data_IF_596364858666
#
_entry.id   IF_596364858666
#
_cell.length_a   1.000
_cell.length_b   1.000
_cell.length_c   1.000
_cell.angle_alpha   90.00
_cell.angle_beta   90.00
_cell.angle_gamma   90.00
#
_symmetry.space_group_name_H-M   'P 1'
#
loop_
_entity.id
_entity.type
_entity.pdbx_description
1 polymer ?
#
# COMPACT_ATOMS: atom_id res chain seq x y z
N UNK A 1 28.75 -71.61 50.52
CA UNK A 1 27.71 -69.99 50.16
C UNK A 1 28.03 -69.69 49.00
N UNK A 2 26.84 -69.29 48.71
CA UNK A 2 26.28 -68.69 47.05
C UNK A 2 26.34 -67.43 47.27
N UNK A 3 27.09 -66.69 46.55
CA UNK A 3 26.85 -65.15 46.20
C UNK A 3 26.11 -65.34 44.87
N UNK A 4 25.06 -64.25 45.36
CA UNK A 4 24.32 -63.98 44.17
C UNK A 4 24.28 -62.72 43.32
N UNK A 5 24.71 -62.48 42.36
CA UNK A 5 25.13 -61.54 41.54
C UNK A 5 23.68 -60.61 41.35
N UNK A 6 23.37 -59.70 41.77
CA UNK A 6 22.15 -58.97 41.01
C UNK A 6 22.85 -57.88 40.10
N UNK A 7 22.03 -58.20 39.05
CA UNK A 7 22.06 -57.45 37.86
C UNK A 7 20.93 -56.01 37.76
N UNK A 8 21.38 -54.56 38.58
CA UNK A 8 20.93 -53.83 38.47
C UNK A 8 20.47 -53.29 36.61
N UNK A 9 19.43 -53.58 36.33
CA UNK A 9 18.87 -52.76 34.90
C UNK A 9 18.52 -51.38 35.07
N UNK A 10 18.94 -50.73 34.92
CA UNK A 10 18.83 -49.42 34.49
C UNK A 10 18.32 -49.19 33.29
N UNK A 11 17.33 -48.38 33.66
CA UNK A 11 15.74 -48.07 32.95
C UNK A 11 16.50 -46.66 32.44
N UNK A 12 16.69 -46.09 31.61
CA UNK A 12 17.09 -45.00 30.72
C UNK A 12 15.59 -44.64 30.42
N UNK A 13 14.83 -43.91 30.87
CA UNK A 13 13.49 -43.30 30.76
C UNK A 13 13.98 -41.70 29.92
N UNK A 14 14.35 -41.93 28.15
CA UNK A 14 14.05 -40.66 27.66
C UNK A 14 12.84 -39.91 27.53
N UNK A 15 13.27 -39.09 28.20
CA UNK A 15 12.20 -37.83 28.41
C UNK A 15 12.45 -37.19 27.02
N UNK A 16 11.64 -37.85 26.20
CA UNK A 16 11.04 -36.66 24.88
C UNK A 16 10.47 -35.64 25.11
N UNK A 17 11.17 -34.43 25.56
CA UNK A 17 10.79 -32.95 25.47
C UNK A 17 10.25 -32.70 23.93
N UNK A 18 9.11 -33.19 23.80
CA UNK A 18 8.26 -32.35 22.81
C UNK A 18 7.96 -31.06 23.06
N UNK A 19 9.05 -29.91 22.69
CA UNK A 19 8.72 -28.76 22.39
C UNK A 19 7.51 -28.38 21.72
N UNK A 20 6.41 -28.65 22.25
CA UNK A 20 4.89 -27.97 21.15
C UNK A 20 5.51 -26.53 21.11
N UNK A 21 6.10 -26.64 19.14
CA UNK A 21 6.17 -25.34 18.75
C UNK A 21 4.91 -24.62 18.81
N UNK A 22 3.97 -23.62 19.96
CA UNK A 22 2.87 -23.29 19.98
C UNK A 22 3.29 -22.19 17.94
N UNK A 23 2.18 -21.83 17.66
CA UNK A 23 2.42 -21.10 16.63
C UNK A 23 2.17 -19.88 17.05
N UNK A 24 2.96 -19.08 17.06
CA UNK A 24 3.52 -17.71 17.80
C UNK A 24 2.17 -16.82 17.27
N UNK A 25 0.83 -17.06 18.58
CA UNK A 25 -0.37 -16.40 18.20
C UNK A 25 0.10 -15.41 17.77
N UNK A 26 -0.22 -14.57 16.63
CA UNK A 26 -0.39 -13.09 15.86
C UNK A 26 -1.10 -11.95 17.52
N UNK A 27 0.17 -11.34 17.47
CA UNK A 27 -0.44 -10.38 18.96
C UNK A 27 -1.62 -9.49 18.01
N UNK A 28 -2.64 -9.83 18.98
CA UNK A 28 -3.51 -8.32 18.61
C UNK A 28 -3.37 -7.04 18.86
N UNK A 29 -4.07 -6.28 18.37
CA UNK A 29 -3.99 -4.75 18.35
C UNK A 29 -4.80 -4.48 19.70
N UNK A 30 -4.13 -3.78 20.51
CA UNK A 30 -4.80 -3.57 21.43
C UNK A 30 -6.08 -2.37 21.04
N UNK A 31 -6.42 -2.63 22.60
CA UNK A 31 -7.71 -1.25 22.01
C UNK A 31 -7.30 -0.25 21.56
N UNK A 32 -7.74 0.61 20.57
CA UNK A 32 -7.64 1.67 20.24
C UNK A 32 -8.39 2.89 20.46
N UNK A 33 -8.03 4.08 21.06
CA UNK A 33 -8.86 4.97 21.24
C UNK A 33 -9.61 5.86 19.69
N UNK A 34 -9.15 5.64 18.73
CA UNK A 34 -9.46 6.80 17.46
C UNK A 34 -10.78 5.62 16.82
N UNK A 35 -11.53 6.63 16.93
CA UNK A 35 -12.94 5.65 16.25
C UNK A 35 -12.79 5.34 14.84
N UNK A 36 -12.00 5.31 13.82
CA UNK A 36 -11.09 4.93 13.27
C UNK A 36 -9.60 4.83 12.68
N UNK A 37 -9.43 3.52 12.46
CA UNK A 37 -7.88 3.38 12.44
C UNK A 37 -7.42 2.72 11.14
N UNK A 38 -6.31 3.04 10.68
CA UNK A 38 -5.91 1.74 9.45
C UNK A 38 -3.93 1.91 9.91
N UNK A 39 -3.92 0.74 9.72
CA UNK A 39 -2.21 0.68 9.43
C UNK A 39 -2.37 -0.44 8.01
N UNK A 40 -1.47 0.09 7.10
CA UNK A 40 -1.27 -0.03 5.64
C UNK A 40 0.40 -0.28 5.11
N UNK A 41 0.06 -0.83 4.29
CA UNK A 41 1.77 -1.28 3.67
C UNK A 41 1.54 -0.16 2.77
N UNK A 42 2.47 0.70 2.85
CA UNK A 42 2.64 1.94 2.05
C UNK A 42 3.15 1.90 0.77
N UNK A 43 3.53 0.44 0.01
CA UNK A 43 4.24 0.32 -1.17
C UNK A 43 3.34 -0.14 -2.15
N UNK A 44 1.93 -1.02 -1.69
CA UNK A 44 1.25 -1.88 -2.43
C UNK A 44 -0.21 -1.17 -1.93
N UNK A 45 -0.18 -0.47 -0.74
CA UNK A 45 -1.71 0.40 -0.29
C UNK A 45 -2.92 -1.14 0.33
N UNK A 46 -2.05 -2.44 0.33
CA UNK A 46 -2.55 -3.30 1.20
C UNK A 46 -3.07 -2.77 2.65
N UNK A 47 -4.58 -2.89 3.33
CA UNK A 47 -4.85 -2.75 4.93
C UNK A 47 -4.41 -3.49 5.42
N UNK A 48 -3.56 -3.61 6.37
CA UNK A 48 -2.77 -4.51 7.35
C UNK A 48 -3.76 -4.72 7.95
N UNK A 49 -4.26 -3.49 8.93
CA UNK A 49 -5.33 -3.45 10.05
C UNK A 49 -6.10 -2.46 9.77
N UNK A 50 -7.37 -2.74 10.14
CA UNK A 50 -8.99 -1.76 10.29
C UNK A 50 -9.93 -1.68 11.08
N UNK A 51 -9.76 -0.77 11.67
CA UNK A 51 -10.87 -0.40 12.79
C UNK A 51 -11.50 0.65 12.20
N UNK A 52 -12.62 0.58 11.85
CA UNK A 52 -14.20 1.36 10.92
C UNK A 52 -13.09 2.00 9.80
N UNK A 53 -12.79 1.22 9.39
CA UNK A 53 -11.37 1.98 8.34
C UNK A 53 -12.05 2.68 7.03
N UNK A 54 -13.21 2.47 6.46
CA UNK A 54 -14.13 2.47 5.34
C UNK A 54 -14.93 3.61 5.69
N UNK A 55 -15.15 4.06 7.43
CA UNK A 55 -16.23 5.08 7.63
C UNK A 55 -15.89 6.23 7.20
N UNK A 56 -16.15 7.09 6.47
CA UNK A 56 -16.38 8.48 6.47
C UNK A 56 -16.45 9.17 7.76
N UNK A 57 -15.28 9.94 7.79
CA UNK A 57 -15.42 11.22 9.29
C UNK A 57 -14.72 12.36 8.51
N UNK A 58 -14.90 13.04 9.31
CA UNK A 58 -14.39 14.41 9.56
C UNK A 58 -13.00 14.45 9.90
N UNK A 59 -11.90 14.73 8.99
CA UNK A 59 -10.38 14.51 8.92
C UNK A 59 -9.49 16.13 9.24
N UNK A 60 -10.67 16.90 9.51
CA UNK A 60 -10.11 17.94 10.06
C UNK A 60 -8.17 18.60 9.26
N UNK A 61 -7.51 19.22 9.90
CA UNK A 61 -6.26 19.65 9.18
C UNK A 61 -5.38 18.89 8.52
N UNK A 62 -5.71 17.20 8.60
CA UNK A 62 -4.75 16.05 7.83
C UNK A 62 -5.35 16.06 6.51
N UNK A 63 -6.46 16.78 5.93
CA UNK A 63 -6.69 17.50 4.68
C UNK A 63 -5.47 17.88 3.96
N UNK A 64 -5.14 18.76 4.87
CA UNK A 64 -3.51 19.74 4.53
C UNK A 64 -2.40 18.70 3.56
N UNK A 65 -2.47 17.67 3.75
CA UNK A 65 -1.63 16.62 3.45
C UNK A 65 -2.06 16.58 1.43
N UNK A 66 -3.11 16.66 1.41
CA UNK A 66 -3.60 16.80 -0.71
C UNK A 66 -3.62 17.92 -0.55
N UNK A 67 -3.89 19.32 -0.25
CA UNK A 67 -3.58 20.66 -0.41
C UNK A 67 -2.25 20.73 -0.65
N UNK A 68 -1.33 20.57 0.01
CA UNK A 68 0.33 20.22 -0.33
C UNK A 68 0.90 19.67 -1.70
N UNK A 69 0.58 17.98 -1.74
CA UNK A 69 0.68 17.57 -3.01
C UNK A 69 0.43 18.24 -4.09
N UNK A 70 -0.89 18.65 -4.12
CA UNK A 70 -1.23 19.51 -5.22
C UNK A 70 -0.54 20.84 -5.56
N UNK A 71 -0.01 21.62 -4.91
CA UNK A 71 0.94 22.74 -4.70
C UNK A 71 2.39 22.16 -5.28
N UNK A 72 2.79 20.98 -5.07
CA UNK A 72 3.59 20.54 -4.92
C UNK A 72 4.05 20.07 -6.61
N UNK A 73 2.85 19.69 -7.36
CA UNK A 73 2.58 19.23 -8.85
C UNK A 73 2.14 20.00 -9.63
N UNK A 74 1.40 21.30 -9.45
CA UNK A 74 0.88 22.45 -10.11
C UNK A 74 1.32 23.37 -9.83
N UNK A 75 2.09 23.75 -8.78
CA UNK A 75 2.56 24.77 -8.59
C UNK A 75 4.18 24.97 -8.46
N UNK A 76 4.80 26.19 -8.75
CA UNK A 76 6.55 26.41 -8.46
C UNK A 76 7.00 26.61 -7.23
N UNK A 77 7.86 26.46 -6.48
CA UNK A 77 7.87 26.87 -5.27
C UNK A 77 8.75 28.22 -5.65
N UNK A 78 9.08 28.51 -6.25
CA UNK A 78 9.32 30.19 -6.80
C UNK A 78 8.17 31.39 -6.57
N UNK A 79 7.37 30.27 -6.75
CA UNK A 79 5.66 31.42 -7.10
C UNK A 79 5.41 32.64 -6.16
N UNK A 80 5.10 33.33 -7.03
CA UNK A 80 4.57 34.62 -5.88
C UNK A 80 2.98 34.21 -5.32
N UNK A 81 2.86 33.98 -4.73
CA UNK A 81 1.25 33.79 -4.01
C UNK A 81 0.68 35.18 -2.94
N UNK A 82 -0.01 35.45 -3.38
CA UNK A 82 -0.59 36.89 -3.34
C UNK A 82 -2.04 36.33 -2.34
N UNK A 83 -1.43 37.06 -0.36
CA UNK A 83 -2.47 36.79 -0.16
C UNK A 83 -4.46 37.62 -0.35
N UNK A 84 -5.32 37.38 -0.36
CA UNK A 84 -6.72 37.14 -0.62
C UNK A 84 -7.21 38.19 0.98
N UNK A 85 -8.12 38.72 0.84
CA UNK A 85 -8.93 39.05 1.84
C UNK A 85 -9.47 37.44 2.45
N UNK A 86 -9.89 37.06 1.72
CA UNK A 86 -10.37 35.09 2.48
C UNK A 86 -9.21 34.71 2.61
N UNK A 87 -7.89 34.62 2.21
CA UNK A 87 -6.91 34.43 2.95
C UNK A 87 -6.95 34.45 4.58
N UNK A 88 -6.90 35.74 4.39
CA UNK A 88 -6.26 36.99 5.84
C UNK A 88 -7.37 36.49 6.38
N UNK A 89 -8.50 36.45 6.00
CA UNK A 89 -9.88 36.53 7.35
C UNK A 89 -9.86 35.05 8.12
N UNK A 90 -9.10 34.31 7.61
CA UNK A 90 -8.99 32.52 7.94
C UNK A 90 -9.33 32.43 9.53
N UNK A 91 -9.94 31.48 10.17
CA UNK A 91 -9.48 31.13 11.62
C UNK A 91 -8.34 31.02 11.91
N UNK A 92 -8.11 30.82 13.44
CA UNK A 92 -7.05 29.96 14.17
C UNK A 92 -6.91 28.48 13.65
N UNK A 93 -5.88 27.85 13.31
CA UNK A 93 -4.93 28.39 13.56
C UNK A 93 -4.16 29.11 12.48
N UNK A 94 -3.82 30.19 12.49
CA UNK A 94 -3.07 31.03 11.01
C UNK A 94 -1.86 31.79 11.09
N UNK A 95 -1.36 31.99 10.14
CA UNK A 95 -0.01 32.64 10.15
C UNK A 95 0.19 34.27 10.40
N UNK A 96 -1.38 34.62 10.86
CA UNK A 96 -1.81 36.16 10.31
C UNK A 96 -1.30 36.82 9.19
N UNK A 97 -1.52 36.16 8.09
CA UNK A 97 -1.37 37.00 6.82
C UNK A 97 -2.24 38.20 6.43
N UNK A 98 -1.73 39.26 6.04
CA UNK A 98 -2.53 40.30 6.15
C UNK A 98 -2.48 40.63 4.19
N UNK A 99 -4.46 41.34 4.16
CA UNK A 99 -4.76 41.51 2.48
C UNK A 99 -3.34 41.78 1.79
N UNK A 100 -3.20 41.50 0.54
CA UNK A 100 -1.75 41.75 -0.71
C UNK A 100 -0.52 41.33 -0.08
N UNK A 101 -0.43 41.52 1.11
CA UNK A 101 1.19 40.54 1.24
C UNK A 101 1.69 39.07 0.60
N UNK A 102 2.22 39.19 -0.11
CA UNK A 102 2.98 38.03 -1.45
C UNK A 102 3.92 37.56 -0.75
N UNK A 103 4.06 35.75 -0.64
CA UNK A 103 4.88 34.98 -0.14
C UNK A 103 5.32 33.78 -1.53
N UNK A 104 6.64 33.55 -1.33
CA UNK A 104 7.14 32.41 -2.11
C UNK A 104 6.14 31.03 -1.68
N UNK A 105 5.86 30.41 -2.89
CA UNK A 105 5.30 28.88 -2.75
C UNK A 105 5.94 28.01 -1.54
N UNK A 106 6.63 27.64 -1.45
CA UNK A 106 7.77 27.00 -0.91
C UNK A 106 7.38 27.19 0.27
N UNK A 107 7.81 28.83 0.92
CA UNK A 107 7.86 29.22 2.22
C UNK A 107 6.61 28.96 3.18
N UNK A 108 4.90 28.69 2.46
CA UNK A 108 4.35 28.99 2.54
C UNK A 108 3.67 27.14 2.75
N UNK A 109 4.51 26.25 1.96
CA UNK A 109 4.59 24.67 2.68
C UNK A 109 4.69 24.53 3.35
N UNK A 110 5.83 25.07 3.94
CA UNK A 110 6.04 25.24 5.32
C UNK A 110 5.66 25.18 6.44
N UNK A 111 4.66 26.98 6.38
CA UNK A 111 3.89 27.35 7.18
C UNK A 111 2.55 26.07 7.05
N UNK A 112 2.24 25.62 6.06
CA UNK A 112 1.22 24.81 6.23
C UNK A 112 1.27 23.56 6.70
N UNK A 113 2.72 22.94 6.56
CA UNK A 113 2.81 21.69 7.00
C UNK A 113 3.33 21.33 8.35
N UNK A 114 4.14 22.49 9.17
CA UNK A 114 4.37 22.22 10.15
C UNK A 114 3.46 22.67 11.04
N UNK A 115 3.08 23.61 11.01
CA UNK A 115 1.89 24.87 11.81
C UNK A 115 0.70 24.75 11.61
N UNK A 116 0.55 23.90 10.74
CA UNK A 116 -1.29 23.88 10.29
C UNK A 116 -2.09 25.10 9.71
N UNK A 117 -1.27 26.33 9.18
CA UNK A 117 -2.04 27.32 9.04
C UNK A 117 -2.97 27.88 8.19
N UNK A 118 -4.20 28.11 8.42
CA UNK A 118 -5.51 27.79 7.98
C UNK A 118 -5.83 29.11 6.31
N UNK A 119 -5.02 30.22 6.90
CA UNK A 119 -4.86 31.07 5.74
C UNK A 119 -3.97 30.85 4.45
N UNK A 120 -2.82 30.13 4.94
CA UNK A 120 -2.02 29.75 4.16
C UNK A 120 -2.14 28.75 3.32
N UNK A 121 -3.17 27.95 3.72
CA UNK A 121 -3.76 26.26 3.09
C UNK A 121 -5.10 28.00 2.07
N UNK A 122 -5.88 28.67 1.99
CA UNK A 122 -6.91 29.11 1.05
C UNK A 122 -5.89 29.98 0.31
N UNK A 123 -4.86 30.93 0.58
CA UNK A 123 -3.90 31.22 -0.16
C UNK A 123 -3.20 30.61 -1.43
N UNK A 124 -2.79 29.32 -0.72
CA UNK A 124 -2.64 28.07 -1.91
C UNK A 124 -3.46 27.43 -2.67
N UNK A 125 -4.48 27.39 -2.55
CA UNK A 125 -5.61 26.73 -2.90
C UNK A 125 -5.93 27.91 -3.90
N UNK A 126 -5.91 29.16 -3.67
CA UNK A 126 -6.43 30.02 -4.38
C UNK A 126 -5.60 30.30 -5.31
N UNK A 127 -4.23 30.45 -5.25
CA UNK A 127 -3.19 30.41 -6.40
C UNK A 127 -2.97 29.83 -7.07
N UNK A 128 -3.23 28.10 -6.97
CA UNK A 128 -3.36 26.96 -7.81
C UNK A 128 -4.47 26.87 -8.36
N UNK A 129 -5.01 27.07 -7.94
CA UNK A 129 -6.54 26.50 -8.37
C UNK A 129 -7.57 27.67 -8.84
N UNK A 130 -6.96 29.25 -8.58
CA UNK A 130 -7.47 30.05 -8.71
C UNK A 130 -9.35 30.84 -7.93
N UNK A 131 -9.51 29.70 -7.09
CA UNK A 131 -10.36 29.24 -6.30
C UNK A 131 -10.34 28.58 -5.63
N UNK A 132 -11.08 28.35 -4.07
CA UNK A 132 -11.45 27.87 -3.14
C UNK A 132 -11.79 26.42 -3.55
N UNK A 133 -13.41 26.94 -4.09
CA UNK A 133 -14.12 26.09 -4.68
C UNK A 133 -13.62 25.08 -6.39
N UNK A 134 -12.73 25.93 -6.85
CA UNK A 134 -12.06 24.93 -8.10
C UNK A 134 -11.03 24.11 -7.26
N UNK A 135 -10.07 24.61 -6.51
CA UNK A 135 -9.07 23.71 -6.00
C UNK A 135 -10.32 22.83 -5.28
N UNK A 136 -11.33 22.88 -4.24
CA UNK A 136 -11.67 21.53 -3.97
C UNK A 136 -11.89 20.58 -5.24
N UNK A 137 -12.44 20.63 -6.49
CA UNK A 137 -12.26 19.95 -7.64
C UNK A 137 -11.42 19.51 -7.78
N UNK A 138 -10.18 19.95 -7.88
CA UNK A 138 -9.16 19.40 -7.90
C UNK A 138 -8.47 18.08 -6.78
N UNK A 139 -8.98 18.45 -5.34
CA UNK A 139 -8.52 17.50 -4.45
C UNK A 139 -9.30 16.60 -4.52
N UNK A 140 -10.98 16.65 -4.81
CA UNK A 140 -11.56 15.62 -5.11
C UNK A 140 -11.22 14.73 -6.19
N UNK A 141 -10.75 15.20 -7.58
CA UNK A 141 -10.39 14.53 -8.29
C UNK A 141 -9.01 13.80 -8.52
N UNK A 142 -7.57 14.25 -7.55
CA UNK A 142 -6.81 13.58 -7.26
C UNK A 142 -7.19 12.75 -6.19
N UNK A 143 -8.53 12.73 -5.20
CA UNK A 143 -8.67 11.59 -4.33
C UNK A 143 -8.96 10.63 -5.34
N UNK A 144 -9.86 10.60 -6.30
CA UNK A 144 -10.37 9.12 -7.36
C UNK A 144 -9.06 8.93 -8.20
N UNK A 145 -8.27 9.73 -8.35
CA UNK A 145 -7.11 9.14 -8.74
C UNK A 145 -6.42 7.86 -8.33
N UNK A 146 -6.02 8.37 -6.92
CA UNK A 146 -5.18 7.66 -5.77
C UNK A 146 -6.56 6.54 -5.25
N UNK A 147 -7.47 6.38 -5.91
CA UNK A 147 -8.50 4.91 -5.42
C UNK A 147 -9.25 5.00 -4.28
N UNK A 148 -9.71 6.51 -3.79
CA UNK A 148 -10.29 7.15 -2.62
C UNK A 148 -11.93 6.85 -3.03
N UNK A 149 -12.90 5.99 -2.27
CA UNK A 149 -13.80 5.87 -2.77
C UNK A 149 -15.06 6.35 -1.76
N UNK A 150 -14.30 6.74 -1.12
CA UNK A 150 -15.83 7.70 0.26
C UNK A 150 -14.54 8.81 0.83
N UNK A 151 -14.12 9.83 0.12
CA UNK A 151 -13.43 11.17 0.04
C UNK A 151 -13.96 12.19 -0.33
N UNK A 152 -14.91 13.07 0.49
CA UNK A 152 -15.23 14.66 -0.20
C UNK A 152 -14.29 15.88 0.44
N UNK A 153 -13.93 16.30 -0.73
CA UNK A 153 -13.37 17.85 0.58
C UNK A 153 -13.69 18.83 -0.36
N UNK A 154 -14.43 20.02 0.32
CA UNK A 154 -14.38 20.74 0.39
C UNK A 154 -13.70 22.26 0.50
N UNK A 155 -12.87 22.17 1.53
CA UNK A 155 -11.72 22.91 1.98
C UNK A 155 -10.32 22.52 1.97
N UNK A 156 -9.60 23.63 1.38
CA UNK A 156 -7.95 23.03 1.42
C UNK A 156 -7.51 23.29 3.18
N UNK A 157 -7.62 23.75 3.79
CA UNK A 157 -7.48 23.46 5.20
C UNK A 157 -7.79 22.43 6.04
N UNK A 158 -9.30 21.92 5.97
CA UNK A 158 -9.75 21.09 6.56
C UNK A 158 -10.95 20.95 7.61
N UNK A 159 -11.19 22.26 7.86
CA UNK A 159 -11.97 22.97 8.38
C UNK A 159 -13.29 22.63 8.20
N UNK A 160 -14.50 22.12 8.73
CA UNK A 160 -15.69 21.76 8.30
C UNK A 160 -16.51 22.43 7.62
N UNK A 161 -17.17 21.85 6.63
CA UNK A 161 -17.82 22.56 5.50
C UNK A 161 -18.72 21.67 4.67
N UNK A 162 -19.43 22.09 3.66
CA UNK A 162 -20.39 21.29 3.06
C UNK A 162 -20.87 22.17 1.91
N UNK A 163 -21.33 21.34 0.68
CA UNK A 163 -21.27 22.21 -0.85
C UNK A 163 -22.33 21.13 -1.06
N UNK A 164 -22.62 20.88 -2.49
CA UNK A 164 -23.46 20.39 -3.20
C UNK A 164 -23.09 18.61 -3.43
N UNK A 165 -21.95 18.71 -3.08
CA UNK A 165 -21.56 17.09 -2.96
C UNK A 165 -21.75 16.47 -1.95
N UNK A 166 -22.13 17.18 -0.74
CA UNK A 166 -21.93 16.55 1.02
C UNK A 166 -21.08 17.68 1.65
N UNK A 167 -21.31 17.03 2.77
CA UNK A 167 -19.92 17.42 3.87
C UNK A 167 -18.64 16.96 3.35
N UNK A 168 -17.45 17.83 4.19
CA UNK A 168 -16.19 17.33 4.65
C UNK A 168 -16.04 16.42 4.42
N UNK A 169 -15.18 15.33 4.61
CA UNK A 169 -15.14 14.05 4.89
C UNK A 169 -14.11 13.14 4.35
N UNK A 170 -13.11 12.25 4.80
CA UNK A 170 -12.24 11.39 4.45
C UNK A 170 -13.09 9.57 4.75
N UNK A 171 -12.25 8.79 4.85
CA UNK A 171 -11.83 7.45 5.72
C UNK A 171 -10.63 6.89 5.96
N UNK A 172 -10.42 6.39 7.16
CA UNK A 172 -8.93 6.22 7.91
C UNK A 172 -8.31 5.80 6.14
N UNK A 173 -8.89 4.81 5.80
CA UNK A 173 -8.55 3.86 4.78
C UNK A 173 -7.76 5.15 3.52
N UNK A 174 -8.57 6.05 2.91
CA UNK A 174 -8.75 7.05 2.26
C UNK A 174 -7.47 7.93 2.20
N UNK A 175 -7.28 8.41 3.45
CA UNK A 175 -6.65 8.90 4.34
C UNK A 175 -5.27 8.27 4.40
N UNK A 176 -4.91 7.30 4.27
CA UNK A 176 -3.82 6.59 4.24
C UNK A 176 -3.19 6.31 3.12
N UNK A 177 -3.67 5.95 1.89
CA UNK A 177 -3.92 6.07 0.68
C UNK A 177 -2.82 7.27 -0.02
N UNK A 178 -3.86 8.51 0.66
CA UNK A 178 -3.07 9.93 0.41
C UNK A 178 -2.01 10.23 0.42
N UNK A 179 -1.47 9.71 2.28
CA UNK A 179 -0.51 9.38 2.90
C UNK A 179 0.87 8.71 2.14
N UNK A 180 0.50 7.73 1.54
CA UNK A 180 1.23 6.89 0.64
C UNK A 180 1.68 7.10 -0.80
N UNK A 181 0.80 8.06 -1.26
CA UNK A 181 1.16 8.69 -2.50
C UNK A 181 2.11 9.92 -1.66
N UNK A 182 1.90 10.51 -0.79
CA UNK A 182 2.74 11.90 -0.29
C UNK A 182 3.91 11.32 -0.02
N UNK A 183 4.24 10.31 0.50
CA UNK A 183 5.63 9.82 1.16
C UNK A 183 6.54 9.60 -0.28
N UNK A 184 6.13 9.46 -1.40
CA UNK A 184 7.02 9.37 -2.66
C UNK A 184 7.79 10.24 -3.05
N UNK A 185 7.04 11.80 -2.58
CA UNK A 185 7.34 12.97 -3.18
C UNK A 185 8.66 13.20 -1.98
N UNK A 186 9.86 13.53 -2.40
CA UNK A 186 10.69 13.82 -2.15
C UNK A 186 10.57 15.29 -1.08
N UNK A 187 10.53 16.09 -1.66
CA UNK A 187 10.10 17.70 -1.53
C UNK A 187 8.66 17.71 0.02
N UNK A 188 7.76 17.05 -0.19
CA UNK A 188 7.37 16.83 0.78
C UNK A 188 7.44 16.06 2.16
N UNK A 189 8.34 15.01 1.57
CA UNK A 189 9.44 14.58 2.71
C UNK A 189 10.28 15.08 3.49
N UNK A 190 10.80 16.48 2.60
CA UNK A 190 12.26 17.22 3.57
C UNK A 190 11.03 18.27 4.49
N UNK A 191 9.59 18.91 3.58
CA UNK A 191 8.89 19.49 4.41
C UNK A 191 9.07 19.39 5.95
N UNK A 192 8.17 17.87 5.66
CA UNK A 192 7.46 17.66 6.93
C UNK A 192 8.38 16.82 7.90
N UNK A 193 9.21 17.29 7.32
CA UNK A 193 10.65 16.12 8.42
C UNK A 193 11.32 17.62 9.42
N UNK A 194 11.51 18.60 9.00
CA UNK A 194 11.96 19.91 8.64
C UNK A 194 11.34 20.59 9.98
N UNK A 195 12.06 20.75 11.23
CA UNK A 195 12.11 21.29 12.87
C UNK A 195 11.49 22.50 12.89
N UNK A 196 11.90 23.17 12.11
CA UNK A 196 12.32 25.19 12.09
C UNK A 196 12.12 25.40 10.91
N UNK A 197 11.58 26.15 10.43
CA UNK A 197 11.49 27.24 9.29
C UNK A 197 10.86 28.25 9.37
N UNK A 198 12.25 29.13 8.86
CA UNK A 198 11.97 30.71 9.08
C UNK A 198 12.36 31.56 7.63
N UNK A 199 10.89 32.32 7.64
CA UNK A 199 11.23 33.21 6.00
C UNK A 199 10.30 34.11 6.21
N UNK A 200 10.68 34.98 5.10
CA UNK A 200 9.82 36.81 5.29
C UNK A 200 8.29 37.06 4.10
N UNK A 201 7.99 37.79 4.03
CA UNK A 201 6.96 37.91 2.74
C UNK A 201 8.10 38.62 2.20
N UNK A 202 7.97 38.83 0.57
CA UNK A 202 8.65 39.30 -0.62
C UNK A 202 9.47 40.73 -0.24
N UNK A 203 8.51 41.38 0.97
CA UNK A 203 9.27 42.54 1.17
C UNK A 203 10.59 42.62 2.16
N UNK A 204 10.27 41.29 2.84
CA UNK A 204 11.51 41.13 3.78
C UNK A 204 11.50 42.02 4.78
N UNK A 205 10.39 42.45 5.28
CA UNK A 205 9.97 43.60 6.22
C UNK A 205 9.39 42.83 7.85
N UNK A 206 8.79 41.57 7.59
CA UNK A 206 8.04 40.72 8.29
C UNK A 206 8.60 39.42 8.51
N UNK A 207 9.91 38.53 9.58
CA UNK A 207 9.82 37.36 9.46
C UNK A 207 8.79 36.64 10.15
N UNK A 208 9.09 35.39 10.14
CA UNK A 208 8.03 34.36 10.70
C UNK A 208 8.89 33.01 10.83
N UNK A 209 8.84 32.80 11.85
CA UNK A 209 9.30 31.41 12.53
C UNK A 209 8.07 30.36 12.61
N UNK A 210 8.54 28.75 12.03
CA UNK A 210 7.14 27.90 12.76
C UNK A 210 7.97 27.02 12.88
N UNK A 211 7.39 26.23 13.49
CA UNK A 211 8.24 24.95 14.50
C UNK A 211 7.31 23.44 13.94
N UNK A 212 7.75 22.92 14.26
CA UNK A 212 7.11 21.28 13.20
C UNK A 212 5.78 20.79 14.62
N UNK A 213 4.47 20.79 14.49
CA UNK A 213 3.70 20.45 15.77
C UNK A 213 3.45 18.79 15.66
N UNK A 214 4.49 18.05 14.80
CA UNK A 214 4.42 16.72 14.66
C UNK A 214 5.60 15.68 15.75
N UNK A 215 5.18 15.76 16.57
CA UNK A 215 6.03 15.23 18.04
C UNK A 215 6.45 13.92 17.78
N UNK A 216 5.55 13.35 17.12
CA UNK A 216 5.84 11.39 17.15
C UNK A 216 7.34 11.09 15.84
N UNK A 217 7.52 12.22 15.50
CA UNK A 217 8.76 12.20 14.66
C UNK A 217 10.28 11.92 15.32
N UNK A 218 9.87 12.84 16.92
CA UNK A 218 10.95 12.54 18.08
C UNK A 218 10.64 11.53 18.76
N UNK A 219 9.39 11.11 19.00
CA UNK A 219 8.63 9.90 19.98
C UNK A 219 8.91 8.20 19.51
N UNK A 220 8.72 8.38 17.94
CA UNK A 220 9.11 7.02 17.48
C UNK A 220 9.96 6.52 16.54
N UNK A 221 10.83 5.95 16.55
CA UNK A 221 12.08 5.83 15.48
C UNK A 221 11.30 5.46 14.14
N UNK A 222 12.51 5.63 13.00
CA UNK A 222 11.36 5.45 11.78
C UNK A 222 10.43 5.96 10.91
N UNK A 223 9.72 6.95 12.16
CA UNK A 223 8.68 8.13 11.32
C UNK A 223 9.50 9.04 10.22
N UNK A 224 8.87 8.97 9.45
CA UNK A 224 9.28 9.84 8.19
C UNK A 224 8.58 11.04 8.13
N UNK A 225 7.48 11.12 7.85
CA UNK A 225 6.56 12.28 8.01
C UNK A 225 5.02 11.92 8.71
N UNK A 226 4.16 12.80 8.99
CA UNK A 226 3.09 12.73 9.14
C UNK A 226 2.45 14.16 9.80
N UNK A 227 0.98 14.42 9.57
CA UNK A 227 0.15 15.72 9.43
C UNK A 227 -0.82 15.17 11.11
N UNK A 228 -1.02 16.31 11.78
CA UNK A 228 -2.06 16.15 12.59
C UNK A 228 -3.15 17.22 12.38
N UNK A 229 -4.38 16.64 12.90
CA UNK A 229 -5.69 17.77 13.00
C UNK A 229 -6.34 17.43 13.94
N UNK A 230 -7.70 18.79 13.93
CA UNK A 230 -8.40 18.58 15.25
C UNK A 230 -9.59 19.96 14.90
N UNK A 231 -10.76 19.49 14.41
CA UNK A 231 -11.97 20.15 14.90
C UNK A 231 -12.58 19.65 15.84
N UNK A 232 -14.10 20.28 16.43
CA UNK A 232 -14.84 20.00 17.47
C UNK A 232 -15.52 18.91 16.92
N UNK A 233 -15.84 18.53 15.43
CA UNK A 233 -16.00 17.55 15.43
C UNK A 233 -15.53 16.19 14.97
N UNK A 234 -14.27 16.99 14.54
CA UNK A 234 -13.53 15.19 14.18
C UNK A 234 -12.74 14.84 14.69
N UNK A 235 -12.57 15.54 15.88
CA UNK A 235 -11.95 14.83 17.69
C UNK A 235 -10.47 15.33 16.78
N UNK A 236 -9.20 14.47 17.76
CA UNK A 236 -8.03 14.32 16.79
C UNK A 236 -7.76 13.41 16.22
N UNK A 237 -7.39 13.83 15.23
CA UNK A 237 -7.16 13.59 13.74
C UNK A 237 -5.58 13.35 13.54
N UNK A 238 -4.61 12.08 13.19
CA UNK A 238 -3.11 12.00 12.63
C UNK A 238 -3.31 10.59 11.53
N UNK A 239 -2.00 11.05 10.52
CA UNK A 239 -1.68 10.11 9.42
C UNK A 239 0.02 10.53 9.08
N UNK A 240 0.43 9.50 9.05
CA UNK A 240 1.85 9.47 8.87
C UNK A 240 2.42 8.13 8.62
N UNK A 241 3.76 8.31 7.66
CA UNK A 241 4.31 7.53 7.35
C UNK A 241 5.80 7.15 8.11
N UNK A 242 5.82 5.72 8.57
CA UNK A 242 7.06 5.21 9.05
C UNK A 242 7.97 3.96 8.52
N UNK A 243 8.99 4.09 8.51
CA UNK A 243 9.92 2.70 7.63
C UNK A 243 11.05 2.41 8.54
N UNK A 244 9.82 0.52 8.93
CA UNK A 244 10.44 -0.09 10.06
C UNK A 244 11.11 -1.16 9.44
N UNK A 245 12.55 -1.62 9.74
CA UNK A 245 12.98 -2.84 9.46
C UNK A 245 12.59 -3.14 7.75
N UNK A 246 12.80 -1.89 6.88
CA UNK A 246 12.79 -1.65 5.96
C UNK A 246 11.27 -1.69 5.08
N UNK A 247 9.91 -1.91 5.64
CA UNK A 247 8.80 -2.05 5.55
C UNK A 247 8.27 -0.31 6.09
N UNK A 248 7.91 0.08 4.46
CA UNK A 248 7.02 1.27 4.66
C UNK A 248 5.48 1.24 5.78
N UNK A 249 5.43 1.36 6.37
CA UNK A 249 3.99 1.59 7.34
C UNK A 249 3.04 2.56 7.22
N UNK A 250 2.11 3.17 7.10
CA UNK A 250 1.00 4.13 6.65
C UNK A 250 -0.12 4.04 7.62
N UNK A 251 -0.01 5.22 8.94
CA UNK A 251 -1.23 4.96 10.40
C UNK A 251 -2.25 6.23 9.90
N UNK A 252 -3.49 5.80 9.40
CA UNK A 252 -4.35 6.78 9.93
C UNK A 252 -5.01 6.71 11.09
N UNK A 253 -5.40 7.43 11.75
CA UNK A 253 -6.02 8.35 12.63
C UNK A 253 -7.34 8.94 12.40
N UNK A 254 -8.45 8.75 12.72
CA UNK A 254 -9.67 9.71 12.99
C UNK A 254 -10.61 9.60 14.16
N UNK A 255 -11.02 10.39 14.75
CA UNK A 255 -11.55 10.81 15.84
C UNK A 255 -10.92 9.86 17.31
N UNK A 256 -9.88 10.65 17.07
CA UNK A 256 -8.67 9.84 18.53
C UNK A 256 -8.39 10.38 19.58
N UNK A 257 -9.79 10.79 20.33
CA UNK A 257 -10.00 11.83 21.58
C UNK A 257 -10.39 13.04 21.13
N UNK A 258 -10.77 13.49 22.42
CA UNK A 258 -11.09 15.28 21.95
C UNK A 258 -9.86 15.93 23.66
N UNK A 259 -10.37 16.94 23.81
CA UNK A 259 -9.54 18.06 24.39
C UNK A 259 -9.34 17.24 26.17
N UNK A 260 -8.18 16.88 26.65
CA UNK A 260 -7.89 16.27 27.50
C UNK A 260 -6.93 15.48 27.00
N UNK A 261 -7.18 14.82 25.94
CA UNK A 261 -6.86 13.56 25.45
C UNK A 261 -5.80 13.76 24.54
N UNK A 262 -5.18 14.86 23.82
CA UNK A 262 -3.83 14.83 22.78
C UNK A 262 -3.06 13.72 22.31
N UNK A 263 -2.97 13.22 23.47
CA UNK A 263 -2.02 11.88 23.54
C UNK A 263 -1.95 10.70 23.15
N UNK A 264 -3.38 10.44 23.11
CA UNK A 264 -4.15 8.78 22.85
C UNK A 264 -3.61 8.62 20.99
N UNK A 265 -3.82 9.88 20.19
CA UNK A 265 -3.19 9.10 18.42
C UNK A 265 -1.76 8.95 18.86
N UNK A 266 -1.15 9.35 19.77
CA UNK A 266 0.57 8.82 19.61
C UNK A 266 0.41 7.73 20.36
N UNK A 267 -0.21 7.17 21.15
CA UNK A 267 -0.37 5.71 21.38
C UNK A 267 -0.97 5.04 20.71
N UNK A 268 -1.90 5.33 19.96
CA UNK A 268 -2.41 3.95 18.77
C UNK A 268 -1.64 4.03 17.55
N UNK A 269 -0.96 5.23 17.27
CA UNK A 269 0.20 4.97 16.24
C UNK A 269 1.38 4.47 16.48
N UNK A 270 1.46 4.42 17.56
CA UNK A 270 2.81 3.47 17.99
C UNK A 270 2.18 1.91 17.84
N UNK A 271 0.80 1.54 18.88
CA UNK A 271 0.52 0.29 19.01
C UNK A 271 0.49 -0.39 17.39
N UNK A 272 -0.09 0.41 16.56
CA UNK A 272 -0.09 -0.33 15.01
C UNK A 272 1.03 -0.20 14.17
N UNK A 273 2.11 -0.13 14.41
CA UNK A 273 3.37 0.07 14.03
C UNK A 273 4.19 -0.79 14.44
N UNK A 274 4.35 -1.40 15.93
CA UNK A 274 4.47 -2.25 16.67
C UNK A 274 3.81 -3.76 16.15
N UNK A 275 2.26 -3.67 16.41
CA UNK A 275 1.69 -4.76 15.37
C UNK A 275 2.21 -5.04 13.96
N UNK A 276 2.55 -3.82 13.19
CA UNK A 276 2.69 -4.10 11.90
C UNK A 276 4.21 -4.56 12.17
N UNK A 277 5.06 -4.25 12.76
CA UNK A 277 6.89 -4.72 12.94
C UNK A 277 6.83 -5.81 13.41
N UNK A 278 5.73 -6.27 14.05
CA UNK A 278 5.98 -7.90 15.20
C UNK A 278 5.22 -8.60 14.29
N UNK A 279 4.06 -8.50 13.53
CA UNK A 279 3.24 -9.55 12.50
C UNK A 279 3.57 -9.85 11.10
N UNK A 280 4.15 -8.55 10.79
CA UNK A 280 4.53 -8.79 8.67
C UNK A 280 5.93 -9.00 8.64
N UNK A 281 6.44 -9.71 7.70
CA UNK A 281 7.60 -9.86 7.08
C UNK A 281 7.14 -9.94 5.43
N UNK A 282 8.42 -9.39 4.44
CA UNK A 282 8.81 -9.33 2.92
C UNK A 282 8.41 -11.40 2.99
N UNK A 283 8.41 -11.27 1.42
CA UNK A 283 8.14 -12.42 0.86
C UNK A 283 8.14 -12.08 -0.39
N UNK A 284 8.85 -12.98 -0.91
CA UNK A 284 8.53 -13.08 -2.84
C UNK A 284 8.08 -14.37 -3.09
N UNK A 285 7.29 -14.09 -4.63
CA UNK A 285 6.61 -15.04 -4.91
C UNK A 285 7.32 -16.65 -4.51
N UNK A 286 7.07 -17.58 -4.02
CA UNK A 286 7.33 -19.16 -4.29
C UNK A 286 7.82 -19.70 -5.48
N UNK A 287 8.61 -20.55 -5.38
CA UNK A 287 9.23 -21.25 -6.65
C UNK A 287 8.16 -21.69 -7.52
N UNK A 288 7.97 -21.38 -8.86
CA UNK A 288 7.27 -21.86 -9.83
C UNK A 288 6.74 -23.30 -10.19
N UNK A 289 5.50 -23.86 -9.41
CA UNK A 289 5.34 -25.05 -9.69
C UNK A 289 5.59 -25.68 -10.96
N UNK A 290 5.78 -27.44 -10.97
CA UNK A 290 5.91 -27.99 -12.48
C UNK A 290 4.62 -28.01 -12.56
N UNK A 291 3.94 -27.33 -13.70
CA UNK A 291 2.84 -27.50 -14.33
C UNK A 291 2.87 -28.92 -14.82
N UNK A 292 1.11 -29.04 -15.40
CA UNK A 292 1.15 -30.43 -15.67
C UNK A 292 1.20 -30.70 -16.77
N UNK A 293 1.79 -31.84 -17.47
CA UNK A 293 1.49 -32.09 -19.16
C UNK A 293 0.36 -32.14 -19.13
N UNK A 294 -0.22 -31.40 -20.85
CA UNK A 294 -1.78 -31.63 -21.26
C UNK A 294 -1.41 -32.50 -22.44
N UNK A 295 -2.85 -33.82 -21.91
CA UNK A 295 -2.92 -34.23 -23.31
C UNK A 295 -3.25 -34.04 -25.01
N UNK A 296 -2.97 -34.20 -25.96
CA UNK A 296 -3.13 -33.49 -27.32
C UNK A 296 -3.81 -34.74 -28.27
N UNK A 297 -5.51 -34.61 -28.64
CA UNK A 297 -5.77 -35.13 -29.53
C UNK A 297 -5.63 -34.88 -30.92
N UNK A 298 -5.39 -36.38 -31.76
CA UNK A 298 -5.00 -35.82 -33.17
C UNK A 298 -3.68 -35.17 -33.55
N UNK A 299 -2.82 -36.00 -32.44
CA UNK A 299 -1.44 -35.36 -32.76
C UNK A 299 -0.71 -36.34 -33.17
N UNK A 300 0.20 -35.92 -33.86
CA UNK A 300 1.25 -36.64 -34.69
C UNK A 300 2.36 -37.18 -33.45
N UNK A 301 2.20 -38.68 -33.28
CA UNK A 301 2.75 -39.39 -31.96
C UNK A 301 4.51 -38.93 -32.12
N UNK A 302 4.79 -38.61 -30.53
CA UNK A 302 6.30 -38.36 -30.61
C UNK A 302 7.23 -39.78 -30.66
N UNK A 303 7.85 -39.83 -31.41
CA UNK A 303 8.90 -40.98 -31.55
C UNK A 303 9.38 -41.71 -30.80
N UNK A 304 9.51 -40.58 -29.65
CA UNK A 304 10.26 -41.44 -28.55
C UNK A 304 9.01 -42.61 -27.67
N UNK A 305 8.00 -42.71 -28.23
CA UNK A 305 6.84 -43.37 -27.26
C UNK A 305 6.42 -44.64 -28.37
N UNK A 306 6.96 -45.39 -28.83
CA UNK A 306 6.97 -46.63 -29.76
C UNK A 306 6.40 -47.62 -27.88
N UNK A 307 4.93 -47.72 -28.19
CA UNK A 307 4.26 -48.94 -27.40
C UNK A 307 3.33 -48.38 -26.28
N UNK A 308 3.59 -47.49 -26.05
CA UNK A 308 1.91 -47.15 -24.91
C UNK A 308 1.08 -46.47 -25.44
N UNK A 309 -0.20 -46.62 -25.86
CA UNK A 309 -1.49 -45.96 -26.29
C UNK A 309 -1.75 -44.48 -25.52
N UNK A 310 -0.53 -43.61 -24.81
CA UNK A 310 -1.26 -42.80 -24.63
C UNK A 310 -1.14 -41.71 -25.49
N UNK A 311 -2.06 -40.63 -25.70
CA UNK A 311 -1.28 -39.63 -26.45
C UNK A 311 -0.25 -38.76 -26.68
N UNK A 312 -0.14 -37.75 -27.41
CA UNK A 312 0.92 -36.40 -27.17
C UNK A 312 0.48 -35.94 -26.60
N UNK A 313 1.51 -35.75 -25.32
CA UNK A 313 1.78 -34.84 -24.27
C UNK A 313 2.33 -33.64 -25.04
N UNK A 314 1.78 -32.18 -24.22
CA UNK A 314 2.08 -30.83 -24.36
C UNK A 314 2.85 -30.49 -23.27
N UNK A 315 4.11 -30.18 -23.40
CA UNK A 315 4.53 -29.30 -22.23
C UNK A 315 4.33 -27.93 -22.30
N UNK A 316 4.44 -27.28 -20.76
CA UNK A 316 4.04 -26.27 -20.74
C UNK A 316 4.94 -25.14 -19.81
N UNK A 317 5.30 -24.15 -20.30
CA UNK A 317 5.89 -23.18 -19.78
C UNK A 317 5.00 -21.82 -19.17
N UNK A 318 5.34 -21.21 -18.12
CA UNK A 318 4.75 -20.36 -17.51
C UNK A 318 5.88 -19.07 -17.27
N UNK A 319 5.23 -18.28 -18.29
CA UNK A 319 6.17 -16.57 -18.78
C UNK A 319 6.01 -15.86 -17.26
N UNK A 320 6.83 -15.69 -16.38
CA UNK A 320 6.78 -15.19 -14.93
C UNK A 320 8.52 -14.67 -15.21
N UNK A 321 8.50 -12.79 -15.20
CA UNK A 321 9.25 -12.09 -15.50
C UNK A 321 10.47 -12.23 -14.04
N UNK A 322 12.09 -12.04 -14.07
CA UNK A 322 12.49 -11.53 -13.09
C UNK A 322 12.13 -10.72 -12.25
N UNK A 323 12.03 -9.41 -13.11
CA UNK A 323 11.12 -8.59 -11.91
C UNK A 323 9.89 -8.96 -11.18
N UNK A 324 9.12 -9.64 -11.28
CA UNK A 324 7.94 -10.55 -11.09
C UNK A 324 7.68 -11.37 -9.68
N UNK A 325 9.34 -12.06 -10.21
CA UNK A 325 9.85 -12.88 -8.85
C UNK A 325 10.49 -11.85 -8.03
N UNK A 326 11.48 -11.52 -8.51
CA UNK A 326 12.04 -10.25 -7.10
C UNK A 326 10.96 -9.18 -6.43
N UNK A 327 9.66 -9.34 -6.72
CA UNK A 327 8.66 -8.55 -6.20
C UNK A 327 8.47 -8.62 -4.78
N UNK A 328 8.71 -8.09 -4.16
CA UNK A 328 8.60 -8.46 -2.34
C UNK A 328 6.83 -7.64 -1.96
N UNK A 329 6.57 -8.94 -1.35
CA UNK A 329 4.91 -8.53 -0.83
C UNK A 329 5.16 -8.66 0.70
N UNK A 330 4.43 -7.56 1.00
CA UNK A 330 4.10 -7.42 2.93
C UNK A 330 3.56 -8.39 3.27
N UNK A 331 3.60 -9.65 4.34
CA UNK A 331 2.82 -10.92 4.30
C UNK A 331 2.70 -10.76 5.66
N UNK A 332 1.30 -11.23 6.14
CA UNK A 332 1.31 -11.60 7.83
C UNK A 332 2.07 -12.80 8.09
N UNK A 333 2.62 -13.06 9.18
CA UNK A 333 3.54 -13.80 9.35
C UNK A 333 3.12 -15.18 9.17
N UNK A 334 1.79 -15.46 9.42
CA UNK A 334 0.59 -16.56 9.12
C UNK A 334 -0.25 -16.79 8.18
N UNK A 335 0.33 -15.65 6.73
CA UNK A 335 -0.44 -15.70 5.46
C UNK A 335 0.98 -16.29 4.97
N UNK A 336 0.41 -17.38 3.45
CA UNK A 336 1.09 -18.01 1.99
C UNK A 336 0.55 -17.57 1.40
N UNK A 337 1.38 -17.66 0.56
CA UNK A 337 1.11 -17.63 -1.35
C UNK A 337 1.12 -18.85 -1.60
N UNK A 338 0.40 -19.25 -2.47
CA UNK A 338 -0.34 -20.36 -3.29
C UNK A 338 0.31 -20.29 -4.40
N UNK A 339 0.12 -21.12 -5.19
CA UNK A 339 -0.12 -21.33 -7.22
C UNK A 339 -1.10 -21.82 -7.28
N UNK A 340 -2.03 -21.40 -8.34
CA UNK A 340 -3.29 -22.07 -8.53
C UNK A 340 -3.29 -21.77 -10.58
N UNK A 341 -3.41 -23.07 -10.64
CA UNK A 341 -3.53 -23.15 -12.36
C UNK A 341 -4.78 -23.16 -12.92
N UNK A 342 -5.18 -22.31 -13.64
CA UNK A 342 -6.34 -21.76 -15.18
C UNK A 342 -6.13 -23.18 -16.11
N UNK A 343 -6.01 -23.97 -16.53
CA UNK A 343 -5.44 -24.96 -17.76
C UNK A 343 -7.00 -25.93 -17.99
N UNK A 344 -7.16 -26.16 -19.34
CA UNK A 344 -8.03 -26.88 -19.82
C UNK A 344 -7.47 -28.47 -19.75
N UNK A 345 -8.42 -29.28 -19.74
CA UNK A 345 -7.59 -30.76 -19.36
C UNK A 345 -7.47 -31.32 -20.47
N UNK A 346 -7.76 -31.32 -22.08
CA UNK A 346 -7.54 -31.64 -22.81
C UNK A 346 -7.27 -30.38 -23.69
N UNK A 347 -6.19 -30.56 -25.09
CA UNK A 347 -6.38 -30.25 -26.17
C UNK A 347 -6.56 -30.89 -27.48
N UNK A 348 -6.91 -30.08 -28.43
CA UNK A 348 -6.79 -30.48 -29.92
C UNK A 348 -5.45 -30.08 -30.68
N UNK A 349 -5.00 -31.10 -31.73
CA UNK A 349 -4.02 -30.57 -32.33
C UNK A 349 -4.77 -29.92 -33.63
N UNK A 350 -3.85 -28.79 -34.53
CA UNK A 350 -2.37 -28.46 -34.18
C UNK A 350 -2.26 -27.39 -32.73
N UNK A 351 -1.25 -27.10 -31.94
CA UNK A 351 -0.39 -26.50 -31.64
C UNK A 351 0.33 -25.87 -31.63
N UNK A 352 0.47 -24.42 -31.84
CA UNK A 352 1.86 -23.28 -32.33
C UNK A 352 2.83 -23.62 -30.48
N UNK A 353 3.99 -23.40 -31.11
CA UNK A 353 4.60 -22.80 -30.08
C UNK A 353 4.48 -21.90 -29.75
N UNK A 354 5.11 -21.44 -28.27
CA UNK A 354 4.01 -19.96 -27.65
C UNK A 354 2.71 -19.82 -27.48
N UNK A 355 1.90 -20.51 -27.80
CA UNK A 355 0.44 -20.82 -28.05
C UNK A 355 0.26 -20.72 -26.63
N UNK A 356 -0.82 -19.78 -26.27
CA UNK A 356 -1.12 -19.29 -24.74
C UNK A 356 -2.32 -20.47 -24.52
N UNK A 357 -1.73 -21.08 -23.62
CA UNK A 357 -2.85 -22.48 -23.23
C UNK A 357 -3.61 -22.42 -21.75
N UNK A 358 -3.67 -21.44 -20.92
CA UNK A 358 -4.22 -20.97 -19.85
C UNK A 358 -2.98 -19.51 -18.60
N UNK A 359 -3.45 -20.05 -17.64
CA UNK A 359 -3.15 -19.12 -17.19
C UNK A 359 -2.42 -19.77 -15.90
N UNK A 360 -1.51 -18.79 -15.28
CA UNK A 360 -0.84 -19.02 -13.22
C UNK A 360 -1.07 -18.27 -12.66
N UNK A 361 -1.64 -18.04 -11.61
CA UNK A 361 -2.38 -16.86 -10.86
C UNK A 361 -1.74 -17.58 -9.47
N UNK A 362 -0.48 -16.72 -8.74
CA UNK A 362 -0.69 -16.47 -7.28
C UNK A 362 -1.78 -16.02 -6.40
N UNK A 363 -1.68 -16.51 -5.66
CA UNK A 363 -2.88 -16.06 -4.44
C UNK A 363 -2.57 -15.66 -3.08
N UNK A 364 -2.88 -14.89 -2.47
CA UNK A 364 -2.48 -14.31 -1.27
C UNK A 364 -4.19 -14.43 -0.73
N UNK A 365 -4.88 -15.61 0.63
CA UNK A 365 -5.49 -15.42 1.28
C UNK A 365 -6.42 -15.49 0.21
N UNK A 366 -6.75 -16.47 -0.92
CA UNK A 366 -7.43 -16.71 -2.20
C UNK A 366 -7.33 -15.36 -2.84
N UNK A 367 -7.43 -14.28 -2.68
CA UNK A 367 -7.14 -12.96 -3.19
C UNK A 367 -5.68 -12.97 -4.73
N UNK A 368 -6.21 -12.94 -5.86
CA UNK A 368 -5.12 -12.84 -6.43
C UNK A 368 -4.07 -11.59 -6.44
N UNK A 369 -2.93 -12.08 -6.17
CA UNK A 369 -1.79 -11.25 -6.75
C UNK A 369 -0.84 -10.96 -7.42
N UNK A 370 -0.71 -11.71 -8.13
CA UNK A 370 -0.25 -11.81 -9.56
C UNK A 370 -0.63 -12.81 -10.62
N UNK A 371 -0.49 -12.49 -11.64
CA UNK A 371 -1.01 -13.87 -12.74
C UNK A 371 -0.14 -13.40 -14.04
N UNK A 372 0.33 -14.42 -14.77
CA UNK A 372 0.87 -15.00 -15.96
C UNK A 372 0.37 -16.13 -16.69
N UNK A 373 0.33 -15.83 -18.21
CA UNK A 373 0.17 -16.47 -18.93
C UNK A 373 1.07 -17.93 -19.15
N UNK A 374 0.37 -19.39 -19.05
CA UNK A 374 1.08 -20.31 -19.60
C UNK A 374 0.86 -20.65 -20.94
N UNK A 375 1.95 -21.23 -21.53
CA UNK A 375 2.10 -21.19 -23.19
C UNK A 375 2.82 -22.88 -23.21
N UNK A 376 2.40 -23.14 -24.65
CA UNK A 376 3.08 -24.35 -24.77
C UNK A 376 4.23 -23.94 -25.23
N UNK A 377 5.38 -25.07 -24.34
CA UNK A 377 6.92 -24.80 -24.84
C UNK A 377 7.28 -25.34 -26.12
N UNK A 378 6.49 -26.13 -26.69
CA UNK A 378 6.69 -27.13 -27.99
C UNK A 378 5.43 -26.83 -29.53
N UNK A 379 5.82 -26.98 -30.47
CA UNK A 379 4.98 -27.43 -30.97
C UNK A 379 4.42 -28.43 -31.28
N UNK A 380 3.28 -28.55 -31.33
CA UNK A 380 2.42 -30.03 -31.88
C UNK A 380 1.41 -30.18 -33.30
N UNK A 381 2.08 -31.18 -33.77
CA UNK A 381 1.62 -31.26 -35.60
C UNK A 381 0.08 -31.81 -35.56
N UNK A 382 -0.76 -31.59 -36.18
CA UNK A 382 -2.11 -32.23 -36.62
C UNK A 382 -2.21 -33.50 -37.42
N UNK A 383 -2.21 -34.53 -37.02
CA UNK A 383 -2.31 -35.94 -37.94
C UNK A 383 -3.05 -35.76 -39.28
N UNK A 384 -2.56 -35.60 -40.45
CA UNK A 384 -3.24 -35.62 -41.40
C UNK A 384 -3.13 -36.99 -42.83
N UNK A 385 -4.39 -37.08 -43.08
CA UNK A 385 -3.73 -38.01 -44.60
C UNK A 385 -2.74 -38.43 -45.08
N UNK A 386 -2.16 -37.59 -45.75
CA UNK A 386 -0.69 -37.43 -45.95
C UNK A 386 0.24 -37.80 -44.40
N UNK A 387 -0.02 -37.59 -43.55
CA UNK A 387 0.96 -38.28 -42.63
C UNK A 387 1.03 -39.84 -42.54
N UNK A 388 0.00 -40.28 -42.73
CA UNK A 388 -0.90 -41.57 -42.43
C UNK A 388 0.25 -42.10 -43.89
N UNK A 389 0.10 -41.80 -45.17
CA UNK A 389 0.52 -42.06 -46.50
C UNK A 389 2.17 -42.19 -46.13
N UNK A 390 2.45 -41.13 -45.88
CA UNK A 390 4.29 -41.11 -45.87
C UNK A 390 4.71 -42.18 -44.60
N UNK A 391 3.95 -42.29 -43.67
CA UNK A 391 4.10 -43.35 -42.64
C UNK A 391 4.44 -44.57 -42.83
N UNK A 392 3.08 -45.03 -43.55
CA UNK A 392 3.16 -46.87 -44.33
C UNK A 392 4.44 -46.81 -44.79
N UNK A 393 4.64 -45.59 -46.06
CA UNK A 393 5.74 -46.13 -47.31
C UNK A 393 6.99 -45.98 -46.27
N UNK A 394 7.07 -45.48 -45.24
CA UNK A 394 8.21 -45.46 -44.05
C UNK A 394 8.68 -46.34 -43.55
N UNK A 395 7.16 -47.36 -43.11
CA UNK A 395 7.24 -48.79 -42.39
C UNK A 395 7.35 -49.95 -43.41
N UNK A 396 7.18 -49.70 -44.86
CA UNK A 396 7.22 -50.75 -45.60
C UNK A 396 8.72 -51.19 -45.97
N UNK A 397 9.04 -49.52 -46.75
CA UNK A 397 10.51 -49.42 -47.67
C UNK A 397 11.82 -48.84 -47.24
N UNK A 398 11.64 -49.07 -45.71
CA UNK A 398 12.81 -49.00 -44.85
C UNK A 398 12.74 -50.21 -43.65
#
# INVERSE_FOLDING_TARGET
MKIRRAAAVAFMTAVLIIQQIFPAQAAEVQELYALSAVLMDGESGRVLYGKEAYKARPNASTTKVMTCILALELGNGDDYVQVSKEAASQPQTHLGMKEGQQFYLEDLLYSLMLKSHNDTAVAIAEHIGGSVKKFAALMNQKAKELGCTDTHFVTPNGLDGEDEGGIHHTTARDLALIMAYAVKNSTFVHITQTRDYTFSDISGKKYYTVHNTNAFLDMETGVITGKTGFTGNAGYCYVCAARQDEKLFIVALLGCGWPGNKNYKWSDARKLLSYGRNNYRYAVLPEIPRLPEIPVSDAVPDNRERGSGTGTLLKLHAAVSEKALAKRYLLKKTETITWETELPGKLEAPVRKNQRIGSLHAKLDGKEIFSCPVTAEDKISRITYKWYVDKVFQDYFH
#
